data_IF_732186823376
#
_entry.id   IF_732186823376
#
_cell.length_a   1.000
_cell.length_b   1.000
_cell.length_c   1.000
_cell.angle_alpha   90.00
_cell.angle_beta   90.00
_cell.angle_gamma   90.00
#
_symmetry.space_group_name_H-M   'P 1'
#
loop_
_entity.id
_entity.type
_entity.pdbx_description
1 polymer ?
#
# COMPACT_ATOMS: atom_id res chain seq x y z
N UNK A 1 18.69 -19.13 -8.34
CA UNK A 1 18.49 -19.96 -7.99
C UNK A 1 17.87 -20.39 -6.52
N UNK A 2 16.15 -19.89 -6.57
CA UNK A 2 15.86 -20.42 -4.73
C UNK A 2 15.79 -22.02 -4.46
N UNK A 3 16.26 -22.51 -3.18
CA UNK A 3 16.62 -24.15 -3.41
C UNK A 3 14.93 -23.69 -2.84
N UNK A 4 14.36 -24.98 -4.08
CA UNK A 4 13.11 -25.89 -4.12
C UNK A 4 12.86 -26.34 -2.79
N UNK A 5 11.95 -26.09 -2.09
CA UNK A 5 11.81 -27.57 -1.06
C UNK A 5 10.57 -28.07 -1.62
N UNK A 6 10.07 -28.24 -2.50
CA UNK A 6 9.43 -29.78 -3.46
C UNK A 6 10.03 -29.16 -4.61
N UNK A 7 11.01 -29.72 -5.13
CA UNK A 7 12.22 -29.86 -6.22
C UNK A 7 11.16 -30.41 -7.30
N UNK A 8 10.07 -30.57 -7.04
CA UNK A 8 9.05 -31.51 -8.33
C UNK A 8 8.06 -30.66 -8.50
N UNK A 9 7.67 -29.50 -8.70
CA UNK A 9 7.10 -28.26 -8.67
C UNK A 9 7.84 -27.00 -9.33
N UNK A 10 7.68 -27.32 -10.64
CA UNK A 10 7.83 -25.84 -11.80
C UNK A 10 6.94 -25.02 -11.63
N UNK A 11 6.62 -24.20 -10.54
CA UNK A 11 5.89 -22.90 -10.80
C UNK A 11 6.06 -21.35 -11.80
N UNK A 12 5.95 -21.30 -12.64
CA UNK A 12 5.35 -19.82 -12.41
C UNK A 12 5.26 -18.72 -11.69
N UNK A 13 5.69 -17.84 -10.83
CA UNK A 13 5.51 -17.45 -9.91
C UNK A 13 4.80 -15.88 -10.44
N UNK A 14 3.79 -15.59 -10.41
CA UNK A 14 3.32 -14.32 -10.63
C UNK A 14 4.15 -12.86 -10.21
N UNK A 15 3.83 -11.97 -10.95
CA UNK A 15 5.04 -11.02 -10.38
C UNK A 15 3.62 -10.27 -9.83
N UNK A 16 4.32 -9.59 -8.57
CA UNK A 16 3.50 -8.38 -8.08
C UNK A 16 3.88 -7.17 -7.59
N UNK A 17 3.13 -6.37 -7.49
CA UNK A 17 3.44 -4.81 -7.06
C UNK A 17 2.74 -4.34 -5.56
N UNK A 18 3.04 -3.68 -4.94
CA UNK A 18 3.02 -2.79 -3.86
C UNK A 18 4.00 -2.33 -2.92
N UNK A 19 3.65 -1.35 -2.24
CA UNK A 19 5.14 -0.29 -1.43
C UNK A 19 5.95 -1.19 -0.28
N UNK A 20 6.98 -0.67 0.05
CA UNK A 20 7.69 -0.92 1.17
C UNK A 20 6.79 -1.20 2.57
N UNK A 21 6.91 -2.66 3.08
CA UNK A 21 6.19 -3.33 4.00
C UNK A 21 6.71 -4.61 4.64
N UNK A 22 7.02 -3.67 6.06
CA UNK A 22 7.33 -4.40 7.07
C UNK A 22 6.75 -5.72 7.22
N UNK A 23 7.15 -7.05 6.93
CA UNK A 23 6.43 -8.36 7.11
C UNK A 23 6.46 -8.74 5.52
N UNK A 24 6.39 -7.98 4.57
CA UNK A 24 6.17 -8.69 2.88
C UNK A 24 6.96 -10.02 2.41
N UNK A 25 5.68 -10.78 2.19
CA UNK A 25 5.94 -11.77 1.84
C UNK A 25 6.25 -12.39 0.27
N UNK A 26 6.55 -11.03 -0.67
CA UNK A 26 7.64 -11.37 -1.68
C UNK A 26 8.05 -12.27 -2.04
N UNK A 27 9.54 -12.49 -1.17
CA UNK A 27 10.26 -13.89 -0.85
C UNK A 27 9.58 -15.04 -0.59
N UNK A 28 8.33 -15.20 0.19
CA UNK A 28 7.92 -16.68 0.72
C UNK A 28 6.72 -16.90 -0.45
N UNK A 29 6.60 -16.40 -1.62
CA UNK A 29 5.01 -16.54 -2.04
C UNK A 29 5.73 -17.37 -2.86
N UNK A 30 6.58 -18.12 -3.23
CA UNK A 30 6.80 -19.59 -4.16
C UNK A 30 6.73 -20.47 -3.35
N UNK A 31 6.83 -20.18 -1.74
CA UNK A 31 6.54 -21.50 -0.87
C UNK A 31 4.77 -21.61 -0.36
N UNK A 32 4.31 -20.33 -0.10
CA UNK A 32 3.25 -20.02 0.37
C UNK A 32 1.87 -20.96 -1.02
N UNK A 33 2.70 -20.38 -2.15
CA UNK A 33 1.75 -21.25 -3.72
C UNK A 33 1.89 -22.39 -3.42
N UNK A 34 3.43 -23.13 -3.31
CA UNK A 34 3.67 -24.73 -3.54
C UNK A 34 2.75 -25.14 -2.17
N UNK A 35 2.45 -24.53 -1.07
CA UNK A 35 1.95 -25.45 -0.24
C UNK A 35 0.69 -25.34 -0.34
N UNK A 36 -0.23 -24.02 -1.01
CA UNK A 36 -1.53 -23.96 -1.27
C UNK A 36 -2.11 -25.21 -2.68
N UNK A 37 -1.15 -25.18 -3.76
CA UNK A 37 -1.24 -26.10 -4.64
C UNK A 37 -1.52 -27.70 -3.68
N UNK A 38 -0.85 -27.93 -2.92
CA UNK A 38 -1.19 -29.40 -2.85
C UNK A 38 -2.75 -29.85 -1.76
N UNK A 39 -3.24 -28.57 -1.66
CA UNK A 39 -5.01 -28.93 -0.99
C UNK A 39 -5.64 -28.32 -2.47
N UNK A 40 -5.06 -28.05 -3.51
CA UNK A 40 -6.05 -27.72 -5.21
C UNK A 40 -7.49 -26.84 -4.00
N UNK A 41 -7.67 -25.76 -3.25
CA UNK A 41 -8.42 -24.87 -3.26
C UNK A 41 -9.41 -24.29 -4.80
N UNK A 42 -9.93 -23.90 -4.52
CA UNK A 42 -10.75 -22.69 -5.34
C UNK A 42 -10.91 -21.41 -5.10
N UNK A 43 -11.07 -21.59 -3.62
CA UNK A 43 -11.64 -20.40 -3.20
C UNK A 43 -10.35 -19.86 -2.02
N UNK A 44 -9.63 -18.98 -2.05
CA UNK A 44 -8.49 -18.77 -0.87
C UNK A 44 -9.30 -17.10 0.10
N UNK A 45 -8.97 -17.96 0.99
CA UNK A 45 -9.38 -16.17 1.70
C UNK A 45 -7.98 -16.11 2.47
N UNK A 46 -7.56 -14.55 2.23
CA UNK A 46 -6.50 -13.74 2.68
C UNK A 46 -6.81 -12.67 3.88
N UNK A 47 -6.88 -13.45 5.42
CA UNK A 47 -7.05 -12.17 6.42
C UNK A 47 -6.29 -11.17 6.59
N UNK A 48 -5.15 -11.16 5.96
CA UNK A 48 -4.71 -10.22 6.23
C UNK A 48 -4.04 -9.66 5.34
N UNK A 49 -4.33 -8.92 4.32
CA UNK A 49 -4.09 -8.60 2.89
C UNK A 49 -2.75 -7.77 2.67
N UNK A 50 -2.53 -6.91 3.74
CA UNK A 50 -1.09 -6.03 3.67
C UNK A 50 -1.16 -5.20 2.48
N UNK A 51 -0.17 -5.23 1.61
CA UNK A 51 0.02 -4.74 0.40
C UNK A 51 -0.75 -5.59 -0.62
N UNK A 52 -0.97 -6.76 -0.58
CA UNK A 52 -1.85 -7.24 -1.76
C UNK A 52 -1.11 -8.45 -1.82
N UNK A 53 0.05 -8.87 -1.59
CA UNK A 53 0.67 -9.58 -2.37
C UNK A 53 1.28 -10.74 -2.53
N UNK A 54 -0.02 -11.86 -1.45
CA UNK A 54 -0.77 -12.93 -1.23
C UNK A 54 -2.01 -13.43 -2.15
N UNK A 55 -2.87 -12.00 -1.87
CA UNK A 55 -3.91 -12.01 -2.53
C UNK A 55 -3.43 -12.22 -4.23
N UNK A 56 -3.04 -11.43 -4.64
CA UNK A 56 -2.16 -10.88 -6.24
C UNK A 56 -1.97 -12.13 -7.05
N UNK A 57 -1.14 -13.07 -6.29
CA UNK A 57 -0.53 -14.00 -6.79
C UNK A 57 -1.75 -15.21 -6.65
N UNK A 58 -2.61 -15.68 -5.85
CA UNK A 58 -3.56 -16.38 -6.07
C UNK A 58 -4.54 -15.78 -6.82
N UNK A 59 -4.45 -14.36 -7.40
CA UNK A 59 -5.96 -14.28 -8.51
C UNK A 59 -4.97 -14.35 -9.52
N UNK A 60 -4.30 -13.98 -9.64
CA UNK A 60 -3.14 -14.32 -11.03
C UNK A 60 -2.46 -15.79 -11.51
N UNK A 61 -3.22 -16.63 -10.69
CA UNK A 61 -2.94 -18.25 -10.64
C UNK A 61 -4.60 -19.02 -10.76
N UNK A 62 -5.96 -18.12 -11.01
CA UNK A 62 -6.99 -18.37 -11.12
C UNK A 62 -7.64 -18.72 -10.20
N UNK A 63 -7.12 -18.58 -9.06
CA UNK A 63 -8.05 -18.75 -7.21
C UNK A 63 -9.18 -17.62 -7.21
N UNK A 64 -10.09 -17.94 -7.19
CA UNK A 64 -11.39 -16.91 -6.24
C UNK A 64 -10.65 -16.48 -5.24
N UNK A 65 -10.32 -15.17 -5.06
CA UNK A 65 -9.65 -14.87 -3.20
C UNK A 65 -10.70 -13.95 -2.90
N UNK A 66 -10.93 -14.05 -1.84
CA UNK A 66 -11.26 -12.80 -0.72
C UNK A 66 -10.15 -12.44 0.15
N UNK A 67 -10.12 -11.11 0.00
CA UNK A 67 -8.93 -9.98 0.50
C UNK A 67 -9.78 -9.45 1.75
N UNK A 68 -9.02 -9.69 2.52
CA UNK A 68 -9.41 -9.00 4.00
C UNK A 68 -8.20 -8.21 4.86
N UNK A 69 -8.24 -6.49 5.38
CA UNK A 69 -7.72 -6.35 6.32
C UNK A 69 -8.20 -5.31 6.95
N UNK A 70 -7.72 -4.88 8.15
CA UNK A 70 -8.46 -3.65 8.59
C UNK A 70 -8.14 -2.37 8.45
N UNK A 71 -6.61 -2.25 7.70
CA UNK A 71 -6.11 -1.11 6.94
C UNK A 71 -7.19 -0.27 5.66
N UNK A 72 -7.28 0.40 6.30
CA UNK A 72 -8.47 1.23 4.76
C UNK A 72 -7.15 1.45 3.30
N UNK A 73 -5.97 1.54 3.44
CA UNK A 73 -5.27 1.42 2.30
C UNK A 73 -5.22 0.15 1.48
N UNK A 74 -5.39 -1.13 2.23
CA UNK A 74 -5.06 -2.29 2.08
C UNK A 74 -6.52 -2.55 1.34
N UNK A 75 -7.31 -1.96 1.93
CA UNK A 75 -8.98 -2.48 1.25
C UNK A 75 -8.54 -1.66 -0.54
N UNK A 76 -8.18 -0.44 -0.45
CA UNK A 76 -7.60 -0.01 -1.92
C UNK A 76 -6.85 -0.37 -2.73
N UNK A 77 -5.93 -1.30 -2.21
CA UNK A 77 -4.83 -2.02 -3.17
C UNK A 77 -5.71 -3.29 -3.34
N UNK A 78 -6.45 -3.67 -2.65
CA UNK A 78 -7.30 -4.87 -3.13
C UNK A 78 -8.26 -4.65 -3.85
N UNK A 79 -8.77 -3.50 -4.22
CA UNK A 79 -9.45 -3.02 -4.57
C UNK A 79 -9.15 -3.03 -6.56
N UNK A 80 -7.82 -1.77 -6.45
CA UNK A 80 -6.82 -1.96 -7.36
C UNK A 80 -6.63 -2.89 -7.99
N UNK A 81 -6.22 -3.89 -7.72
CA UNK A 81 -5.71 -5.30 -7.98
C UNK A 81 -6.42 -6.56 -8.35
N UNK A 82 -7.94 -6.12 -7.49
CA UNK A 82 -8.45 -7.55 -7.80
C UNK A 82 -9.84 -7.41 -7.92
N UNK A 83 -10.27 -5.69 -8.22
CA UNK A 83 -11.25 -5.67 -8.62
C UNK A 83 -11.49 -5.18 -9.80
N UNK A 84 -10.65 -4.25 -10.02
CA UNK A 84 -10.09 -3.69 -11.57
C UNK A 84 -10.79 -4.17 -12.49
N UNK A 85 -11.74 -4.14 -13.45
CA UNK A 85 -12.09 -4.30 -14.82
C UNK A 85 -11.75 -3.42 -15.95
N UNK A 86 -10.84 -2.08 -15.36
CA UNK A 86 -10.76 -1.28 -16.75
C UNK A 86 -9.49 -1.10 -17.54
N UNK A 87 -9.59 -1.04 -19.24
CA UNK A 87 -8.52 -0.68 -20.01
C UNK A 87 -7.37 -0.10 -19.50
N UNK A 88 -6.03 -0.12 -19.52
CA UNK A 88 -5.30 0.35 -18.96
C UNK A 88 -5.18 1.54 -19.67
N UNK A 89 -5.31 1.66 -20.84
CA UNK A 89 -5.47 3.39 -21.66
C UNK A 89 -6.63 4.17 -20.98
N UNK A 90 -7.92 3.80 -20.30
CA UNK A 90 -8.17 4.72 -19.50
C UNK A 90 -7.63 5.27 -18.55
N UNK A 91 -7.12 4.10 -17.45
CA UNK A 91 -5.88 4.98 -16.13
C UNK A 91 -5.06 5.66 -16.81
N UNK A 92 -4.47 5.25 -18.42
CA UNK A 92 -3.56 5.87 -18.53
C UNK A 92 -3.47 7.81 -18.52
N UNK A 93 -4.49 7.59 -18.93
CA UNK A 93 -4.81 9.04 -19.61
C UNK A 93 -5.15 10.12 -18.14
N UNK A 94 -6.46 9.39 -17.23
CA UNK A 94 -5.94 10.16 -16.02
C UNK A 94 -5.26 10.52 -15.49
N UNK A 95 -4.46 9.29 -15.17
CA UNK A 95 -2.48 9.24 -15.09
C UNK A 95 -1.91 10.31 -15.52
N UNK A 96 -1.90 10.35 -16.65
CA UNK A 96 -1.13 11.82 -17.45
C UNK A 96 -1.71 13.45 -17.03
N UNK A 97 -3.36 12.96 -16.83
CA UNK A 97 -3.47 14.40 -16.84
C UNK A 97 -3.34 15.14 -15.16
N UNK A 98 -3.02 13.82 -14.15
CA UNK A 98 -2.97 14.15 -12.45
C UNK A 98 -1.18 14.66 -12.53
N UNK A 99 -0.41 13.64 -13.64
CA UNK A 99 0.80 14.28 -13.83
C UNK A 99 1.29 15.32 -14.54
N UNK A 100 0.34 15.81 -14.94
CA UNK A 100 0.67 17.30 -15.38
C UNK A 100 0.45 18.51 -14.70
N UNK A 101 -0.49 18.29 -13.73
CA UNK A 101 -0.97 19.49 -12.69
C UNK A 101 -0.35 20.32 -12.16
N UNK A 102 0.05 21.61 -12.12
CA UNK A 102 1.00 22.17 -11.40
C UNK A 102 0.85 21.98 -9.93
N UNK A 103 1.91 21.86 -9.07
CA UNK A 103 2.31 22.24 -8.01
C UNK A 103 1.70 23.19 -7.43
N UNK A 104 0.92 22.59 -5.86
CA UNK A 104 0.41 24.07 -4.72
C UNK A 104 1.10 23.66 -3.83
N UNK A 105 0.89 24.18 -2.32
CA UNK A 105 1.11 23.94 -1.03
C UNK A 105 -0.19 23.54 -0.55
N UNK A 106 -0.12 22.73 0.41
CA UNK A 106 -1.61 22.29 1.18
C UNK A 106 -1.24 21.45 2.12
N UNK A 107 -1.53 20.39 2.70
CA UNK A 107 -1.95 19.68 3.95
C UNK A 107 -0.66 19.24 4.25
N UNK A 108 -0.36 18.16 3.14
CA UNK A 108 0.70 17.22 3.17
C UNK A 108 1.95 18.00 2.98
N UNK A 109 2.30 19.00 2.40
CA UNK A 109 3.29 20.06 2.34
C UNK A 109 3.64 20.75 3.41
N UNK A 110 2.58 20.90 3.84
CA UNK A 110 2.88 21.94 5.64
C UNK A 110 3.46 20.90 6.54
N UNK A 111 2.73 19.60 6.82
CA UNK A 111 3.09 18.68 7.19
C UNK A 111 4.48 17.86 7.31
N UNK A 112 4.77 17.25 5.82
CA UNK A 112 5.38 16.23 5.87
C UNK A 112 6.63 16.82 4.77
N UNK A 113 6.37 17.81 4.02
CA UNK A 113 7.27 18.56 3.12
C UNK A 113 8.73 18.92 3.91
N UNK A 114 10.13 18.40 3.12
CA UNK A 114 10.85 19.22 3.55
C UNK A 114 11.57 20.13 2.32
N UNK A 115 12.66 21.15 3.14
CA UNK A 115 13.25 21.89 1.83
C UNK A 115 14.20 21.00 1.35
N UNK A 116 14.97 20.96 0.37
CA UNK A 116 16.01 20.43 0.06
C UNK A 116 17.52 20.85 0.14
N UNK A 117 17.60 21.28 1.75
CA UNK A 117 18.82 22.18 2.00
C UNK A 117 20.06 21.68 2.22
N UNK A 118 20.52 20.98 1.13
CA UNK A 118 21.75 20.19 1.81
C UNK A 118 20.93 18.57 1.55
N UNK A 119 21.86 17.89 3.05
CA UNK A 119 21.65 16.44 2.83
C UNK A 119 20.77 16.27 3.94
N UNK A 120 20.56 17.02 5.33
CA UNK A 120 19.80 16.43 6.04
C UNK A 120 18.15 17.00 5.76
N UNK A 121 17.41 15.74 6.35
CA UNK A 121 15.95 15.93 5.80
C UNK A 121 15.34 16.81 7.18
N UNK A 122 16.07 17.65 8.52
CA UNK A 122 15.47 18.01 9.48
C UNK A 122 15.19 19.24 8.92
N UNK A 123 14.07 20.04 9.50
CA UNK A 123 13.63 21.44 8.86
C UNK A 123 14.06 22.40 10.43
N UNK A 124 13.77 23.63 10.03
CA UNK A 124 14.22 24.73 11.22
C UNK A 124 13.24 24.12 12.78
N UNK A 125 11.52 23.36 12.24
CA UNK A 125 11.25 23.02 13.54
C UNK A 125 11.91 22.02 14.31
N UNK A 126 13.29 21.39 13.82
CA UNK A 126 13.87 19.81 14.28
C UNK A 126 12.88 18.71 13.69
N UNK A 127 12.37 18.99 13.29
CA UNK A 127 11.92 17.39 12.84
C UNK A 127 12.28 17.23 11.59
N UNK A 128 12.34 15.85 11.16
CA UNK A 128 12.57 14.70 9.71
C UNK A 128 11.11 15.23 9.30
N UNK A 129 11.35 15.24 7.59
CA UNK A 129 10.63 14.93 6.74
C UNK A 129 10.39 13.42 5.79
N UNK A 130 9.41 12.96 5.63
CA UNK A 130 9.55 11.83 4.29
C UNK A 130 9.81 11.95 2.72
N UNK A 131 9.25 13.56 2.80
CA UNK A 131 9.85 13.84 1.77
C UNK A 131 9.97 15.44 1.21
N UNK A 132 11.00 15.20 0.26
CA UNK A 132 10.78 16.58 -0.45
C UNK A 132 9.41 17.68 -0.76
N UNK A 133 10.15 18.67 -0.52
CA UNK A 133 8.58 20.12 -0.80
C UNK A 133 7.84 19.46 -1.79
N UNK A 134 8.73 19.38 -3.46
CA UNK A 134 8.50 19.34 -4.37
C UNK A 134 7.50 18.05 -5.09
N UNK A 135 7.79 17.08 -3.96
CA UNK A 135 6.88 15.96 -4.03
C UNK A 135 5.70 15.63 -3.34
N UNK A 136 5.76 16.87 -1.66
CA UNK A 136 4.30 17.05 -1.49
C UNK A 136 3.59 18.07 -1.82
N UNK A 137 4.08 18.74 -2.50
CA UNK A 137 3.38 19.73 -3.02
C UNK A 137 2.47 19.27 -4.59
N UNK A 138 3.20 18.68 -5.05
CA UNK A 138 2.55 17.41 -6.30
C UNK A 138 1.78 16.57 -5.59
N UNK A 139 1.54 16.17 -3.92
CA UNK A 139 0.64 15.33 -3.46
C UNK A 139 -0.34 15.79 -3.47
N UNK A 140 -0.18 17.55 -2.83
CA UNK A 140 -1.30 18.52 -2.63
C UNK A 140 -1.93 18.50 -3.60
N UNK A 141 -1.47 18.51 -4.60
CA UNK A 141 -2.38 19.04 -6.09
C UNK A 141 -3.19 17.52 -6.91
N UNK A 142 -2.85 16.56 -6.66
CA UNK A 142 -2.91 15.43 -7.10
C UNK A 142 -4.36 14.87 -6.12
N UNK A 143 -3.93 14.81 -5.03
CA UNK A 143 -5.06 14.36 -4.01
C UNK A 143 -6.53 15.87 -3.87
N UNK A 144 -6.37 16.55 -4.23
CA UNK A 144 -7.22 17.68 -4.21
C UNK A 144 -7.89 17.14 -5.43
N UNK A 145 -7.50 17.18 -6.61
CA UNK A 145 -7.87 16.51 -7.83
C UNK A 145 -8.72 15.25 -8.52
N UNK A 146 -8.10 14.51 -7.50
CA UNK A 146 -8.72 13.11 -7.59
C UNK A 146 -10.30 13.43 -6.84
N UNK A 147 -10.38 14.08 -5.86
CA UNK A 147 -11.58 14.03 -5.16
C UNK A 147 -13.16 14.84 -6.35
N UNK A 148 -12.34 15.72 -6.93
CA UNK A 148 -13.29 16.25 -8.17
C UNK A 148 -13.24 15.72 -9.35
N UNK A 149 -12.64 14.71 -9.40
CA UNK A 149 -12.61 13.60 -10.56
C UNK A 149 -14.33 12.92 -10.11
N UNK A 150 -14.51 12.29 -11.38
CA UNK A 150 -16.08 11.77 -10.86
C UNK A 150 -15.56 10.16 -11.27
N UNK A 151 -15.30 9.66 -10.54
CA UNK A 151 -14.84 8.24 -10.66
C UNK A 151 -15.29 7.30 -9.53
N UNK A 152 -15.79 5.97 -10.16
CA UNK A 152 -16.56 4.95 -9.41
C UNK A 152 -15.53 4.36 -8.42
N UNK A 153 -15.93 3.94 -7.16
CA UNK A 153 -15.23 3.23 -6.07
C UNK A 153 -13.34 2.78 -6.55
N UNK A 154 -14.23 1.38 -7.69
CA UNK A 154 -12.64 0.51 -8.03
C UNK A 154 -11.72 1.51 -8.80
N UNK A 155 -12.04 2.59 -9.97
CA UNK A 155 -11.27 3.55 -10.41
C UNK A 155 -10.56 4.56 -9.57
N UNK A 156 -11.60 4.71 -8.64
CA UNK A 156 -10.20 5.71 -7.63
C UNK A 156 -9.74 5.10 -6.81
N UNK A 157 -9.87 3.46 -6.50
CA UNK A 157 -8.56 2.93 -5.92
C UNK A 157 -7.64 2.49 -6.58
N UNK A 158 -7.73 2.71 -8.30
CA UNK A 158 -6.53 1.97 -8.83
C UNK A 158 -5.69 3.67 -8.79
N UNK A 159 -6.22 5.24 -8.96
CA UNK A 159 -5.39 6.07 -9.11
C UNK A 159 -4.69 6.28 -7.74
N UNK A 160 -5.43 6.12 -6.45
CA UNK A 160 -5.17 6.27 -5.22
C UNK A 160 -3.74 5.12 -5.04
N UNK A 161 -3.94 4.17 -5.43
CA UNK A 161 -2.98 3.03 -5.78
C UNK A 161 -1.71 3.64 -6.40
N UNK A 162 -2.12 4.23 -7.48
CA UNK A 162 -0.96 4.66 -7.92
C UNK A 162 0.11 5.82 -7.76
N UNK A 163 -0.91 6.62 -7.01
CA UNK A 163 -0.08 8.01 -6.26
C UNK A 163 0.58 7.50 -4.93
N UNK A 164 0.34 6.47 -4.02
CA UNK A 164 0.63 5.60 -2.98
C UNK A 164 2.22 5.45 -3.56
N UNK A 165 2.25 4.28 -4.71
CA UNK A 165 2.90 3.58 -5.35
C UNK A 165 3.85 5.10 -5.99
N UNK A 166 3.60 5.62 -6.10
CA UNK A 166 4.98 7.21 -7.11
C UNK A 166 5.45 7.65 -5.36
N UNK A 167 4.35 7.84 -4.57
CA UNK A 167 5.44 8.42 -3.28
C UNK A 167 6.40 7.29 -2.75
N UNK A 168 6.20 6.01 -2.53
CA UNK A 168 6.42 5.16 -2.05
C UNK A 168 8.48 5.33 -2.37
N UNK A 169 8.64 5.36 -4.14
CA UNK A 169 9.36 5.56 -4.91
C UNK A 169 10.30 6.67 -4.69
N UNK A 170 9.87 7.63 -3.76
CA UNK A 170 10.17 9.15 -3.96
C UNK A 170 10.86 9.36 -2.36
N UNK A 171 10.22 8.68 -1.42
CA UNK A 171 10.29 8.46 0.42
C UNK A 171 11.75 8.82 0.25
N UNK A 172 11.90 9.09 1.87
CA UNK A 172 13.02 9.12 2.89
C UNK A 172 13.10 8.53 4.05
N UNK A 173 12.51 7.27 3.76
CA UNK A 173 12.21 6.07 5.13
C UNK A 173 12.80 4.97 5.20
N UNK A 174 13.12 4.36 5.97
CA UNK A 174 12.94 2.68 6.26
C UNK A 174 11.93 1.68 5.49
N UNK A 175 11.07 1.82 5.00
CA UNK A 175 9.80 1.64 4.47
C UNK A 175 8.70 1.31 5.44
N UNK A 176 8.45 2.57 6.58
CA UNK A 176 7.32 2.94 7.51
C UNK A 176 7.62 4.29 7.60
N UNK A 177 6.03 4.75 8.06
CA UNK A 177 6.21 6.31 8.55
C UNK A 177 6.05 6.71 10.36
N UNK A 178 6.73 5.22 11.13
CA UNK A 178 7.21 6.13 12.70
C UNK A 178 7.93 6.50 12.85
N UNK A 179 9.53 6.64 11.61
CA UNK A 179 10.40 7.25 12.19
C UNK A 179 11.12 7.80 10.74
N UNK A 180 11.56 9.07 10.13
CA UNK A 180 12.31 9.23 9.02
C UNK A 180 13.67 9.30 9.27
N UNK A 181 14.70 9.37 7.94
CA UNK A 181 15.94 9.25 7.75
C UNK A 181 17.04 10.42 8.53
N UNK A 182 18.05 10.85 8.85
CA UNK A 182 18.52 11.96 9.15
C UNK A 182 18.85 12.56 7.93
N UNK A 183 19.25 11.94 6.93
CA UNK A 183 19.64 12.62 5.39
C UNK A 183 18.67 12.15 4.70
N UNK A 184 18.52 13.05 3.64
CA UNK A 184 17.91 12.33 2.17
C UNK A 184 18.25 11.30 1.72
N UNK A 185 16.99 10.57 1.36
CA UNK A 185 17.72 9.50 0.42
C UNK A 185 18.18 9.57 -0.53
N UNK A 186 19.03 8.94 -1.69
CA UNK A 186 19.07 9.69 -3.40
C UNK A 186 17.70 9.44 -3.78
N UNK A 187 16.64 8.68 -3.69
CA UNK A 187 15.47 8.72 -4.55
C UNK A 187 14.80 9.77 -4.11
N UNK A 188 15.15 10.14 -3.10
CA UNK A 188 13.49 11.57 -2.53
C UNK A 188 14.17 12.80 -3.67
N UNK A 189 15.16 13.08 -4.17
CA UNK A 189 15.15 14.05 -5.18
C UNK A 189 14.63 14.00 -6.40
N UNK A 190 13.99 12.71 -6.90
CA UNK A 190 13.66 12.47 -7.61
C UNK A 190 12.06 13.19 -7.71
N UNK A 191 11.85 13.72 -8.72
CA UNK A 191 10.07 13.96 -9.01
C UNK A 191 8.69 12.55 -8.98
N UNK A 192 8.19 12.75 -8.25
CA UNK A 192 6.94 11.41 -8.18
C UNK A 192 6.55 11.62 -9.39
N UNK A 193 6.03 10.63 -10.34
CA UNK A 193 5.45 10.72 -10.84
C UNK A 193 4.65 8.61 -11.21
N UNK A 194 3.13 9.14 -11.32
CA UNK A 194 2.27 8.16 -11.24
C UNK A 194 2.57 7.73 -12.35
N UNK A 195 2.01 6.30 -12.28
CA UNK A 195 2.29 5.14 -13.32
C UNK A 195 1.30 4.42 -12.90
N UNK A 196 0.14 3.91 -14.15
CA UNK A 196 -1.02 2.65 -14.27
C UNK A 196 0.13 1.78 -13.24
N UNK A 197 -0.50 0.86 -12.08
CA UNK A 197 -0.15 0.12 -11.76
C UNK A 197 -0.30 -1.12 -12.49
N UNK A 198 0.52 -2.19 -12.04
CA UNK A 198 0.76 -3.46 -12.72
C UNK A 198 -0.62 -4.28 -13.10
N UNK A 199 -1.69 -3.60 -13.17
CA UNK A 199 -2.85 -4.46 -13.06
C UNK A 199 -2.61 -5.28 -14.13
N UNK A 200 -3.59 -6.64 -13.60
CA UNK A 200 -3.66 -7.91 -14.37
C UNK A 200 -5.11 -8.19 -14.48
N UNK A 201 -5.84 -9.14 -15.78
CA UNK A 201 -7.33 -9.24 -15.45
C UNK A 201 -7.47 -10.81 -14.97
N UNK A 202 -8.41 -11.03 -14.69
CA UNK A 202 -9.13 -12.19 -13.64
C UNK A 202 -10.26 -12.57 -13.95
N UNK A 203 -10.67 -13.37 -14.33
CA UNK A 203 -11.99 -14.14 -14.60
C UNK A 203 -12.49 -14.36 -13.52
N UNK A 204 -12.03 -14.39 -11.99
CA UNK A 204 -12.64 -14.85 -11.00
C UNK A 204 -13.57 -13.46 -10.50
N UNK A 205 -14.55 -13.63 -9.56
CA UNK A 205 -15.59 -12.67 -8.90
C UNK A 205 -14.80 -12.90 -7.42
N UNK A 206 -13.62 -12.19 -7.35
CA UNK A 206 -12.84 -11.46 -5.81
C UNK A 206 -13.96 -10.81 -5.31
N UNK A 207 -13.42 -10.84 -4.08
CA UNK A 207 -14.32 -10.12 -2.59
C UNK A 207 -12.90 -9.33 -2.20
N UNK A 208 -13.43 -8.20 -1.72
CA UNK A 208 -12.36 -7.44 -0.82
C UNK A 208 -13.43 -6.30 -0.13
N UNK A 209 -13.04 -7.30 1.69
CA UNK A 209 -13.65 -7.37 2.83
C UNK A 209 -12.83 -5.61 3.39
N UNK A 210 -12.90 -5.18 4.34
CA UNK A 210 -12.05 -4.47 5.32
C UNK A 210 -12.77 -4.43 6.66
N UNK A 211 -12.59 -4.95 7.59
CA UNK A 211 -12.73 -5.32 8.80
C UNK A 211 -11.79 -5.90 9.87
N UNK A 212 -12.01 -5.79 11.19
CA UNK A 212 -11.22 -6.83 12.64
C UNK A 212 -11.61 -8.39 11.78
N UNK A 213 -10.95 -8.99 11.49
CA UNK A 213 -10.81 -10.47 11.52
C UNK A 213 -11.35 -11.53 12.22
N UNK A 214 -11.43 -10.99 13.68
CA UNK A 214 -12.85 -11.85 14.33
C UNK A 214 -14.16 -11.81 14.05
N UNK A 215 -14.64 -10.83 13.50
CA UNK A 215 -15.80 -10.36 12.81
C UNK A 215 -16.31 -10.60 11.05
N UNK A 216 -14.98 -10.70 10.37
CA UNK A 216 -15.22 -11.37 8.98
C UNK A 216 -14.96 -13.01 8.96
N UNK A 217 -14.29 -13.26 9.67
CA UNK A 217 -13.90 -15.09 9.64
C UNK A 217 -15.57 -15.55 10.05
N UNK A 218 -16.58 -14.37 10.31
CA UNK A 218 -18.44 -15.29 10.78
C UNK A 218 -18.73 -15.27 9.38
N UNK A 219 -18.47 -14.46 8.30
CA UNK A 219 -18.84 -14.15 7.00
C UNK A 219 -18.46 -14.87 5.98
N UNK A 220 -17.31 -15.45 6.15
CA UNK A 220 -16.29 -15.98 5.04
C UNK A 220 -16.01 -17.53 4.93
N UNK A 221 -16.80 -18.09 3.48
CA UNK A 221 -16.65 -19.40 3.11
C UNK A 221 -15.30 -19.80 2.28
N UNK A 222 -14.38 -20.58 2.10
CA UNK A 222 -13.22 -20.57 1.55
C UNK A 222 -12.52 -21.64 1.57
N UNK A 223 -12.03 -22.57 1.01
CA UNK A 223 -11.71 -23.69 1.09
C UNK A 223 -10.15 -23.67 2.12
N UNK A 224 -9.29 -23.07 1.58
CA UNK A 224 -8.32 -22.33 2.19
C UNK A 224 -7.93 -21.03 2.78
N UNK A 225 -7.52 -20.74 4.08
CA UNK A 225 -7.39 -19.60 4.78
C UNK A 225 -5.75 -19.27 4.90
N UNK A 226 -5.43 -18.50 5.00
CA UNK A 226 -4.33 -17.77 4.72
C UNK A 226 -3.99 -16.66 6.04
N UNK A 227 -3.33 -16.70 7.13
CA UNK A 227 -3.11 -15.99 8.59
C UNK A 227 -2.24 -15.59 8.25
N UNK A 228 -1.45 -14.46 8.23
CA UNK A 228 -0.33 -13.61 8.40
C UNK A 228 -0.58 -12.51 9.27
N UNK A 229 -0.98 -12.06 10.62
CA UNK A 229 -1.26 -11.31 11.30
C UNK A 229 0.12 -10.36 11.59
N UNK A 230 -0.35 -9.17 11.72
CA UNK A 230 0.93 -8.12 11.94
C UNK A 230 1.54 -8.32 12.64
N UNK A 231 3.11 -7.81 12.32
CA UNK A 231 4.12 -7.89 13.67
C UNK A 231 4.46 -7.08 14.60
N UNK A 232 3.85 -7.41 16.02
CA UNK A 232 3.68 -6.92 17.22
C UNK A 232 3.23 -7.03 18.29
N UNK A 233 3.54 -7.41 19.29
CA UNK A 233 3.34 -8.05 20.47
C UNK A 233 1.79 -7.33 21.11
N UNK A 234 0.73 -8.18 21.60
CA UNK A 234 -0.50 -7.83 21.94
C UNK A 234 -0.71 -6.13 22.14
N UNK A 235 -1.80 -5.57 22.08
CA UNK A 235 -2.24 -4.13 21.96
C UNK A 235 -2.33 -3.87 23.53
N UNK A 236 -2.71 -5.20 24.17
CA UNK A 236 -3.49 -4.79 25.82
C UNK A 236 -2.11 -4.90 26.87
N UNK A 237 -0.77 -5.25 26.54
CA UNK A 237 -0.11 -5.95 27.12
C UNK A 237 1.33 -4.94 27.02
N UNK A 238 1.29 -4.23 25.67
CA UNK A 238 2.38 -3.54 25.31
C UNK A 238 2.28 -1.88 26.06
N UNK A 239 3.94 -1.78 26.55
CA UNK A 239 3.42 0.10 27.05
C UNK A 239 3.86 0.88 26.59
N UNK A 240 2.89 2.03 26.58
CA UNK A 240 2.25 3.36 26.42
C UNK A 240 3.51 3.44 24.73
N UNK A 241 4.76 3.55 24.85
CA UNK A 241 6.34 3.91 24.94
C UNK A 241 6.52 3.31 23.32
N UNK A 242 6.08 2.03 23.01
CA UNK A 242 6.11 1.34 21.66
C UNK A 242 5.13 1.69 20.55
N UNK A 243 5.37 1.98 19.49
CA UNK A 243 4.65 1.73 18.33
C UNK A 243 4.26 0.97 17.97
N UNK A 244 2.55 1.00 18.07
CA UNK A 244 1.78 0.08 16.78
C UNK A 244 2.02 -0.18 15.85
N UNK A 245 1.92 -1.55 15.04
CA UNK A 245 1.96 -1.86 13.66
C UNK A 245 1.47 -1.18 13.08
N UNK A 246 -0.24 -0.53 13.10
CA UNK A 246 -0.81 0.66 12.35
C UNK A 246 -0.46 2.04 12.24
N UNK A 247 0.66 1.94 13.12
CA UNK A 247 1.40 3.48 13.40
C UNK A 247 2.33 3.44 11.90
N UNK A 248 2.50 2.58 11.75
CA UNK A 248 3.65 2.56 10.82
C UNK A 248 3.47 3.08 9.63
N UNK A 249 1.89 2.89 9.22
CA UNK A 249 1.43 2.88 7.89
C UNK A 249 0.24 4.01 7.90
N UNK A 250 0.27 5.36 8.53
CA UNK A 250 -0.57 5.63 9.11
C UNK A 250 -1.00 6.99 7.78
N UNK A 251 0.07 7.61 6.73
CA UNK A 251 0.00 8.12 6.20
C UNK A 251 -0.11 7.87 5.20
N UNK A 252 -0.47 6.23 4.75
CA UNK A 252 -1.13 5.76 3.34
C UNK A 252 -2.42 5.85 3.93
N UNK A 253 -2.89 5.89 5.47
CA UNK A 253 -4.90 6.20 5.55
C UNK A 253 -4.83 7.15 5.64
N UNK A 254 -4.25 8.31 5.86
CA UNK A 254 -4.55 9.35 5.25
C UNK A 254 -4.44 10.31 4.32
N UNK A 255 -3.98 9.54 3.11
CA UNK A 255 -3.79 9.75 1.88
C UNK A 255 -4.83 9.39 1.17
N UNK A 256 -4.82 7.98 1.62
CA UNK A 256 -6.50 7.55 1.22
C UNK A 256 -7.46 8.47 1.44
N UNK A 257 -7.98 8.52 2.89
CA UNK A 257 -8.95 9.56 3.39
C UNK A 257 -9.34 10.73 2.92
N UNK A 258 -7.71 11.45 3.04
CA UNK A 258 -7.85 13.13 2.66
C UNK A 258 -8.36 13.93 3.94
N UNK A 259 -8.29 13.24 4.83
CA UNK A 259 -9.11 13.75 6.34
C UNK A 259 -8.61 14.83 6.73
N UNK A 260 -7.23 15.38 6.52
CA UNK A 260 -6.14 16.36 6.98
C UNK A 260 -6.22 16.03 8.87
N UNK A 261 -5.96 14.90 9.37
CA UNK A 261 -5.75 15.12 11.04
C UNK A 261 -5.42 16.04 11.60
N UNK A 262 -5.25 16.00 13.08
CA UNK A 262 -4.68 16.00 13.83
C UNK A 262 -3.18 15.36 13.77
N UNK A 263 -2.20 16.64 14.29
CA UNK A 263 -0.96 15.21 13.95
C UNK A 263 0.00 15.37 15.37
N UNK A 264 0.54 14.84 15.55
CA UNK A 264 1.44 14.57 17.13
C UNK A 264 2.45 13.76 16.97
N UNK A 265 3.66 13.89 17.98
CA UNK A 265 5.49 13.79 18.26
C UNK A 265 5.88 14.14 16.54
N UNK A 266 7.03 13.65 17.13
CA UNK A 266 8.48 14.08 15.98
C UNK A 266 8.40 13.63 14.68
N UNK A 267 7.27 12.30 14.50
CA UNK A 267 7.03 11.90 12.81
C UNK A 267 5.75 12.16 12.75
N UNK A 268 5.39 13.28 13.12
CA UNK A 268 3.61 13.74 13.13
C UNK A 268 2.59 12.73 12.59
N UNK A 269 2.30 11.65 13.68
CA UNK A 269 1.23 10.38 13.50
C UNK A 269 -0.29 11.24 13.47
N UNK A 270 -0.84 10.45 12.75
CA UNK A 270 -2.48 10.85 13.10
C UNK A 270 -2.94 10.57 14.15
N UNK A 271 -3.35 11.33 14.66
CA UNK A 271 -4.25 11.16 16.01
C UNK A 271 -5.61 10.35 15.73
#
# INVERSE_FOLDING_TARGET
MTPSMFPDLIFNFPETEGVKYAGSKLKLLPYILQLAHKVKPKTVFDGFAGTTRVSQAFAQLGYKVISNDIAVWSKIFGLCYLKNRGDRKFYQEIIDQLNFLPEKDGWFTENYGGLPNGKSSSENDGFKKPWQIHNTRKLDAIREEIDKLNLDEIEKAVVLTSLILALDRVDSTLGHFSSYLNEWSPRSFNRMKLKVPRLFESEKEHEVLSGDIFKTIEKVDADLAYFDPPYGSNNEKMPPSRVRYAAYYHLWTTIILNDKPKVFGKAKRRT
#
